data_IF_958340486837
#
_entry.id   IF_958340486837
#
_cell.length_a   1.000
_cell.length_b   1.000
_cell.length_c   1.000
_cell.angle_alpha   90.00
_cell.angle_beta   90.00
_cell.angle_gamma   90.00
#
_symmetry.space_group_name_H-M   'P 1'
#
loop_
_entity.id
_entity.type
_entity.pdbx_description
1 polymer ?
#
# COMPACT_ATOMS: atom_id res chain seq x y z
N UNK A 1 -10.08 -6.13 -5.90
CA UNK A 1 -9.02 -7.18 -5.33
C UNK A 1 -8.16 -6.44 -4.12
N UNK A 2 -7.19 -5.37 -4.53
CA UNK A 2 -6.08 -4.60 -3.69
C UNK A 2 -7.09 -4.24 -1.89
N UNK A 3 -8.19 -3.82 -2.16
CA UNK A 3 -8.86 -3.49 -0.74
C UNK A 3 -8.82 -4.62 0.03
N UNK A 4 -9.23 -5.77 -0.35
CA UNK A 4 -9.32 -6.81 0.15
C UNK A 4 -7.83 -7.32 0.82
N UNK A 5 -6.86 -7.23 0.28
CA UNK A 5 -5.69 -7.15 0.56
C UNK A 5 -4.94 -6.90 1.28
N UNK A 6 -5.34 -5.18 1.67
CA UNK A 6 -5.58 -4.46 2.52
C UNK A 6 -5.78 -4.80 3.96
N UNK A 7 -6.97 -5.05 3.51
CA UNK A 7 -8.01 -5.06 4.53
C UNK A 7 -7.17 -6.63 5.36
N UNK A 8 -6.54 -7.43 4.30
CA UNK A 8 -6.63 -8.60 5.41
C UNK A 8 -5.06 -8.36 5.56
N UNK A 9 -4.62 -7.46 5.77
CA UNK A 9 -2.93 -7.28 6.03
C UNK A 9 -2.99 -6.51 7.14
N UNK A 10 -3.92 -5.53 7.29
CA UNK A 10 -5.22 -4.90 8.55
C UNK A 10 -5.08 -5.37 9.40
N UNK A 11 -6.07 -6.79 9.49
CA UNK A 11 -6.47 -7.71 10.34
C UNK A 11 -5.07 -8.25 10.67
N UNK A 12 -4.27 -8.45 10.33
CA UNK A 12 -3.02 -9.30 11.27
C UNK A 12 -2.94 -7.97 12.05
N UNK A 13 -2.97 -6.58 12.14
CA UNK A 13 -2.24 -5.70 12.97
C UNK A 13 -3.18 -4.84 13.70
N UNK A 14 -4.57 -5.78 13.90
CA UNK A 14 -5.71 -4.60 14.68
C UNK A 14 -5.37 -4.06 15.92
N UNK A 15 -4.39 -4.37 16.63
CA UNK A 15 -3.81 -3.73 17.57
C UNK A 15 -3.28 -2.37 17.58
N UNK A 16 -2.46 -2.31 15.62
CA UNK A 16 -1.65 -1.28 15.79
C UNK A 16 -2.48 -0.08 15.68
N UNK A 17 -2.08 1.14 16.47
CA UNK A 17 -2.51 2.46 16.59
C UNK A 17 -2.59 2.96 15.06
N UNK A 18 -4.02 3.75 14.88
CA UNK A 18 -4.19 3.95 13.72
C UNK A 18 -3.20 4.99 12.64
N UNK A 19 -2.40 5.72 13.55
CA UNK A 19 -1.02 6.88 13.32
C UNK A 19 -0.33 5.98 12.01
N UNK A 20 0.44 4.66 13.15
CA UNK A 20 1.24 3.87 11.98
C UNK A 20 0.39 2.58 11.24
N UNK A 21 -0.69 2.65 11.14
CA UNK A 21 -1.47 1.39 10.22
C UNK A 21 -2.15 2.45 9.24
N UNK A 22 -2.37 3.62 9.17
CA UNK A 22 -2.34 4.50 7.71
C UNK A 22 -0.87 5.12 7.26
N UNK A 23 -0.28 4.79 7.39
CA UNK A 23 1.20 4.33 6.78
C UNK A 23 1.61 3.08 5.92
N UNK A 24 0.92 1.98 6.76
CA UNK A 24 0.80 0.85 5.89
C UNK A 24 -0.10 1.31 4.07
N UNK A 25 0.86 0.31 3.18
CA UNK A 25 -0.03 0.70 1.63
C UNK A 25 0.62 -0.67 0.95
N UNK A 26 -0.46 -1.24 0.68
CA UNK A 26 -0.72 -2.19 -0.86
C UNK A 26 -0.18 -1.45 -2.08
N UNK A 27 0.75 -1.92 -2.90
CA UNK A 27 1.33 -1.81 -4.04
C UNK A 27 0.33 -2.32 -5.46
N UNK A 28 -0.05 -2.00 -6.42
CA UNK A 28 -0.47 -2.49 -7.63
C UNK A 28 -0.30 -1.20 -8.62
N UNK A 29 0.03 -2.55 -10.19
CA UNK A 29 0.52 -2.55 -10.74
C UNK A 29 -1.19 -2.07 -12.16
N UNK A 30 -1.19 -1.08 -12.60
CA UNK A 30 -2.20 -1.72 -13.69
C UNK A 30 -1.84 -1.01 -15.37
N UNK A 31 -2.25 -2.32 -16.11
CA UNK A 31 -1.82 -1.81 -17.37
C UNK A 31 -3.13 -1.73 -17.98
N UNK A 32 -3.42 -0.64 -18.80
CA UNK A 32 -3.95 0.14 -19.70
C UNK A 32 -3.98 0.62 -20.94
N UNK A 33 -3.73 -0.55 -22.12
CA UNK A 33 -3.17 -0.76 -23.85
C UNK A 33 -1.29 -0.87 -23.18
N UNK A 34 -1.00 0.87 -23.80
CA UNK A 34 0.57 0.66 -23.24
C UNK A 34 0.85 1.66 -22.42
N UNK A 35 0.04 1.90 -21.71
CA UNK A 35 0.24 2.79 -20.45
C UNK A 35 0.01 1.68 -18.78
N UNK A 36 1.80 1.72 -18.14
CA UNK A 36 1.60 1.44 -17.15
C UNK A 36 1.31 2.21 -16.08
N UNK A 37 0.39 2.03 -14.70
CA UNK A 37 0.74 2.87 -13.80
C UNK A 37 0.69 1.88 -12.59
N UNK A 38 1.54 2.63 -11.29
CA UNK A 38 1.90 2.14 -10.29
C UNK A 38 1.13 2.91 -8.75
N UNK A 39 0.10 1.69 -8.64
CA UNK A 39 -0.53 2.78 -7.47
C UNK A 39 -0.40 1.87 -6.66
N UNK A 40 -0.84 3.19 -4.79
CA UNK A 40 -1.07 2.62 -3.43
C UNK A 40 -2.17 2.92 -3.02
N UNK A 41 -2.46 1.66 -2.28
CA UNK A 41 -3.81 1.68 -1.43
C UNK A 41 -3.28 1.78 -0.01
N UNK A 42 -3.42 2.82 0.72
CA UNK A 42 -3.97 3.01 1.99
C UNK A 42 -5.11 3.31 2.82
N UNK A 43 -5.15 3.02 4.01
CA UNK A 43 -6.35 3.77 5.33
C UNK A 43 -5.91 4.93 5.49
N UNK A 44 -7.47 5.48 5.29
CA UNK A 44 -7.39 6.98 6.07
C UNK A 44 -7.54 6.50 7.76
N UNK A 45 -7.32 7.69 8.34
CA UNK A 45 -7.56 7.60 10.02
C UNK A 45 -9.09 7.14 10.44
N UNK A 46 -9.98 7.97 9.20
CA UNK A 46 -11.67 7.06 9.82
C UNK A 46 -11.75 5.99 8.94
N UNK A 47 -11.38 5.49 8.85
CA UNK A 47 -11.48 3.56 7.74
C UNK A 47 -11.49 3.86 6.73
N UNK A 48 -11.78 4.82 6.09
CA UNK A 48 -11.68 5.14 4.67
C UNK A 48 -10.79 4.62 3.79
N UNK A 49 -10.42 3.72 2.80
CA UNK A 49 -9.70 3.73 2.27
C UNK A 49 -9.33 4.77 0.84
N UNK A 50 -8.06 4.67 0.45
CA UNK A 50 -7.57 5.56 -0.33
C UNK A 50 -6.76 5.32 -1.50
N UNK A 51 -6.86 5.19 -2.77
CA UNK A 51 -5.85 5.27 -3.80
C UNK A 51 -4.91 6.32 -4.36
N UNK A 52 -4.09 6.14 -4.29
CA UNK A 52 -3.47 7.03 -4.82
C UNK A 52 -2.01 6.37 -5.87
N UNK A 53 -2.12 7.44 -7.28
CA UNK A 53 -1.20 6.95 -8.39
C UNK A 53 0.40 7.47 -7.46
N UNK A 54 1.18 6.89 -7.81
CA UNK A 54 2.37 6.70 -7.38
C UNK A 54 3.27 7.12 -8.56
N UNK A 55 3.00 6.58 -10.07
CA UNK A 55 3.93 6.76 -10.91
C UNK A 55 3.17 6.22 -12.46
N UNK A 56 3.54 6.70 -13.42
CA UNK A 56 2.88 6.44 -14.97
C UNK A 56 4.28 6.38 -15.80
N UNK A 57 3.93 4.90 -16.75
CA UNK A 57 4.81 5.13 -17.83
C UNK A 57 4.39 4.49 -19.17
N UNK A 58 4.64 4.43 -20.35
CA UNK A 58 4.55 4.10 -21.35
C UNK A 58 5.16 3.19 -21.38
N UNK A 59 4.81 1.99 -21.97
CA UNK A 59 5.18 0.64 -22.50
C UNK A 59 6.12 0.26 -23.60
N UNK A 60 7.00 0.60 -24.18
CA UNK A 60 7.83 1.07 -25.50
C UNK A 60 7.83 -0.49 -25.93
N UNK A 61 6.51 -0.58 -26.72
CA UNK A 61 6.78 -1.86 -27.72
C UNK A 61 7.46 -1.68 -29.13
N UNK A 62 8.07 0.06 -29.89
CA UNK A 62 8.98 -0.02 -30.79
C UNK A 62 10.35 0.08 -30.43
N UNK A 63 10.91 -0.21 -31.42
CA UNK A 63 12.34 -0.09 -31.36
C UNK A 63 12.89 1.41 -31.37
N UNK A 64 11.89 2.76 -31.64
CA UNK A 64 12.06 3.54 -31.73
C UNK A 64 12.26 4.40 -30.16
N UNK A 65 11.22 3.54 -29.56
CA UNK A 65 10.47 3.67 -27.76
C UNK A 65 11.42 3.90 -26.92
N UNK A 66 13.00 3.22 -26.94
CA UNK A 66 13.41 2.80 -26.28
C UNK A 66 14.08 4.13 -25.39
N UNK A 67 14.17 4.87 -25.29
CA UNK A 67 14.13 6.10 -24.59
C UNK A 67 13.22 6.55 -23.24
N UNK A 68 12.06 5.71 -24.19
CA UNK A 68 11.19 6.14 -23.09
C UNK A 68 10.85 4.52 -21.36
N UNK A 69 12.12 3.80 -21.97
CA UNK A 69 12.66 2.57 -20.90
C UNK A 69 13.13 3.53 -19.62
N UNK A 70 13.29 4.58 -19.57
CA UNK A 70 13.84 5.68 -18.71
C UNK A 70 12.47 5.83 -17.92
N UNK A 71 11.35 6.19 -18.18
CA UNK A 71 10.32 6.12 -17.17
C UNK A 71 10.10 5.11 -16.89
N UNK A 72 9.89 3.42 -17.27
CA UNK A 72 9.85 2.53 -16.64
C UNK A 72 10.40 2.43 -15.36
N UNK A 73 12.10 2.84 -15.64
CA UNK A 73 13.43 2.46 -14.51
C UNK A 73 13.09 3.30 -13.50
N UNK A 74 12.69 4.91 -13.96
CA UNK A 74 11.95 5.90 -13.21
C UNK A 74 11.19 4.94 -11.78
N UNK A 75 9.78 4.55 -13.00
CA UNK A 75 8.79 4.19 -12.03
C UNK A 75 9.04 2.51 -10.81
N UNK A 76 10.37 1.99 -11.47
CA UNK A 76 10.76 1.06 -10.66
C UNK A 76 11.70 0.94 -9.39
N UNK A 77 12.37 2.24 -9.79
CA UNK A 77 12.97 3.42 -8.47
C UNK A 77 12.06 3.58 -7.52
N UNK A 78 10.92 4.43 -7.98
CA UNK A 78 10.24 4.70 -6.94
C UNK A 78 9.08 3.53 -6.12
N UNK A 79 8.85 2.32 -6.96
CA UNK A 79 8.17 1.43 -6.61
C UNK A 79 9.40 0.91 -5.27
N UNK A 80 10.57 0.14 -5.61
CA UNK A 80 11.59 0.04 -4.92
C UNK A 80 11.42 0.95 -3.30
N UNK A 81 11.13 2.11 -3.50
CA UNK A 81 11.70 3.10 -2.01
C UNK A 81 10.17 2.90 -1.36
N UNK A 82 9.31 2.98 -2.07
CA UNK A 82 8.46 2.54 -1.65
C UNK A 82 8.47 1.48 -0.50
N UNK A 83 8.63 0.24 -1.18
CA UNK A 83 9.07 -1.27 -0.57
C UNK A 83 9.92 -1.01 0.44
N UNK A 84 10.92 -0.74 0.38
CA UNK A 84 12.27 -0.07 1.66
C UNK A 84 11.57 0.47 2.63
N UNK A 85 10.72 1.35 2.21
CA UNK A 85 9.67 2.49 3.50
C UNK A 85 8.64 1.43 4.23
N UNK A 86 7.85 0.51 3.37
CA UNK A 86 6.79 -0.56 4.09
C UNK A 86 8.08 -1.71 5.25
N UNK A 87 9.18 -1.98 4.70
CA UNK A 87 9.93 -3.11 5.42
C UNK A 87 10.13 -2.08 6.55
N UNK A 88 11.10 -0.75 6.29
CA UNK A 88 11.56 -0.20 7.87
C UNK A 88 9.91 0.01 8.83
N UNK A 89 8.84 0.72 8.08
CA UNK A 89 7.95 0.51 9.12
C UNK A 89 6.99 -0.67 9.68
N UNK A 90 6.85 -1.77 9.15
CA UNK A 90 6.81 -2.90 9.49
C UNK A 90 7.81 -3.59 10.85
N UNK A 91 8.71 -3.35 10.71
CA UNK A 91 10.15 -3.10 11.59
C UNK A 91 9.78 -2.14 13.33
N UNK A 92 8.56 -1.25 13.01
CA UNK A 92 8.52 0.04 13.79
C UNK A 92 6.84 -0.65 13.97
N UNK A 93 6.09 -1.61 13.37
CA UNK A 93 4.88 -1.95 13.87
C UNK A 93 5.46 -2.99 15.15
N UNK A 94 6.08 -3.97 15.17
CA UNK A 94 6.71 -5.06 15.69
C UNK A 94 7.18 -4.69 16.85
N UNK A 95 7.87 -3.28 16.93
CA UNK A 95 8.36 -3.19 18.03
C UNK A 95 7.04 -1.92 18.85
N UNK A 96 5.94 -1.37 18.44
CA UNK A 96 5.52 -0.68 19.09
C UNK A 96 3.74 -1.11 19.67
N UNK A 97 3.71 -2.45 18.49
CA UNK A 97 1.95 -2.90 18.77
C UNK A 97 2.33 -3.70 20.46
N UNK A 98 3.49 -3.99 20.91
CA UNK A 98 3.36 -4.65 22.05
C UNK A 98 3.27 -3.03 23.11
N UNK A 99 2.93 -2.46 23.22
CA UNK A 99 2.59 -1.15 23.81
C UNK A 99 1.14 -0.21 23.79
N UNK A 100 1.01 -0.03 22.88
CA UNK A 100 -0.23 0.62 21.92
C UNK A 100 -1.43 1.16 23.57
N UNK A 101 -1.63 2.53 23.32
CA UNK A 101 -2.98 3.31 24.18
C UNK A 101 -3.39 3.70 23.76
N UNK A 102 -4.32 3.62 22.49
CA UNK A 102 -5.20 4.46 21.69
C UNK A 102 -5.93 3.98 21.24
N UNK A 103 -6.73 4.95 19.85
CA UNK A 103 -7.50 4.07 19.00
C UNK A 103 -6.66 3.08 17.77
N UNK A 104 -7.02 1.98 17.69
CA UNK A 104 -6.38 0.92 17.01
C UNK A 104 -7.46 0.51 15.65
N UNK A 105 -7.05 0.11 14.73
CA UNK A 105 -6.85 -0.67 13.69
C UNK A 105 -8.63 -1.48 13.61
N UNK A 106 -8.87 -2.03 15.04
CA UNK A 106 -9.72 -3.15 15.37
C UNK A 106 -11.48 -1.51 15.58
N UNK A 107 -11.17 -0.95 16.14
CA UNK A 107 -11.94 0.38 16.82
C UNK A 107 -12.58 0.92 15.06
N UNK A 108 -11.72 1.02 14.84
CA UNK A 108 -12.13 1.93 13.03
C UNK A 108 -12.79 1.31 12.26
N UNK A 109 -12.22 -0.05 11.75
CA UNK A 109 -12.92 -1.11 11.03
C UNK A 109 -14.14 -1.47 11.15
N UNK A 110 -14.40 -1.95 12.11
CA UNK A 110 -15.57 -2.47 13.00
C UNK A 110 -15.81 -3.43 12.46
N UNK A 111 -15.06 -4.75 12.25
CA UNK A 111 -15.29 -5.71 11.15
C UNK A 111 -15.75 -6.84 12.92
N UNK A 112 -17.16 -7.60 12.11
CA UNK A 112 -17.91 -8.25 13.11
C UNK A 112 -17.28 -9.08 13.61
N UNK A 113 -17.46 -9.77 14.84
CA UNK A 113 -16.48 -10.61 15.59
C UNK A 113 -16.92 -11.95 14.95
N UNK A 114 -17.83 -12.17 14.15
CA UNK A 114 -18.31 -13.50 13.40
C UNK A 114 -17.89 -13.87 12.30
N UNK A 115 -17.02 -12.63 11.87
CA UNK A 115 -16.37 -13.15 10.18
C UNK A 115 -14.70 -14.32 11.00
N UNK A 116 -14.91 -14.14 12.16
CA UNK A 116 -13.50 -14.98 12.79
C UNK A 116 -13.81 -15.97 13.12
N UNK A 117 -15.18 -16.77 13.23
CA UNK A 117 -15.84 -18.76 13.79
C UNK A 117 -15.41 -19.01 12.56
#
# INVERSE_FOLDING_TARGET
MDVLNLIAILRNHFDCGIELATKIKVFCTQVIGTRMTLYALSMLPDGRFISSELATATVPFSFHGRNQFKAIFRMMAIFHNEITKQEELMGEIDRVVLRSKGTTVRHVLKIPEELFE
#
